data_IF_080402860003
#
_entry.id   IF_080402860003
#
_cell.length_a   1.000
_cell.length_b   1.000
_cell.length_c   1.000
_cell.angle_alpha   90.00
_cell.angle_beta   90.00
_cell.angle_gamma   90.00
#
_symmetry.space_group_name_H-M   'P 1'
#
loop_
_entity.id
_entity.type
_entity.pdbx_description
1 polymer ?
#
# COMPACT_ATOMS: atom_id res chain seq x y z
N UNK A 1 1.90 -8.47 -22.80
CA UNK A 1 2.24 -9.52 -21.68
C UNK A 1 0.44 -8.89 -21.02
N UNK A 2 -0.49 -10.40 -20.63
CA UNK A 2 -1.85 -9.90 -20.19
C UNK A 2 -1.64 -9.09 -18.52
N UNK A 3 -2.52 -8.14 -18.31
CA UNK A 3 -2.40 -7.38 -17.31
C UNK A 3 -2.66 -8.72 -16.05
N UNK A 4 -2.12 -9.20 -15.50
CA UNK A 4 -2.70 -10.32 -14.40
C UNK A 4 -3.60 -9.51 -13.66
N UNK A 5 -4.72 -9.30 -13.71
CA UNK A 5 -5.61 -8.44 -12.25
C UNK A 5 -5.03 -8.53 -11.29
N UNK A 6 -4.88 -7.56 -10.57
CA UNK A 6 -4.57 -8.03 -8.77
C UNK A 6 -5.82 -8.55 -8.30
N UNK A 7 -5.86 -10.09 -7.51
CA UNK A 7 -7.06 -10.38 -6.49
C UNK A 7 -7.20 -9.41 -5.89
N UNK A 8 -8.74 -9.31 -5.92
CA UNK A 8 -8.96 -7.87 -4.80
C UNK A 8 -9.15 -8.71 -3.67
N UNK A 9 -9.51 -8.14 -2.18
CA UNK A 9 -9.67 -8.53 -1.00
C UNK A 9 -10.56 -9.40 -0.74
N UNK A 10 -10.45 -10.08 -0.14
CA UNK A 10 -11.88 -11.17 0.95
C UNK A 10 -12.51 -9.70 1.59
N UNK A 11 -13.92 -9.81 1.12
CA UNK A 11 -14.77 -9.04 2.04
C UNK A 11 -14.57 -9.14 3.81
N UNK A 12 -14.49 -10.78 4.24
CA UNK A 12 -13.93 -10.75 5.26
C UNK A 12 -13.11 -9.98 6.31
N UNK A 13 -11.79 -9.34 5.13
CA UNK A 13 -10.78 -8.60 5.56
C UNK A 13 -11.08 -6.97 5.44
N UNK A 14 -11.66 -6.90 5.13
CA UNK A 14 -12.56 -5.04 4.31
C UNK A 14 -13.57 -4.90 5.48
N UNK A 15 -14.53 -5.46 5.60
CA UNK A 15 -16.23 -5.26 6.65
C UNK A 15 -15.52 -4.63 7.65
N UNK A 16 -14.31 -5.45 8.63
CA UNK A 16 -14.37 -5.07 9.92
C UNK A 16 -13.80 -3.49 9.95
N UNK A 17 -13.04 -3.36 8.87
CA UNK A 17 -12.54 -1.95 8.80
C UNK A 17 -13.84 -0.38 8.23
N UNK A 18 -14.29 -1.07 7.62
CA UNK A 18 -15.73 -0.43 7.06
C UNK A 18 -16.53 0.01 8.53
N UNK A 19 -16.65 -1.18 9.36
CA UNK A 19 -17.74 -1.04 10.19
C UNK A 19 -17.04 -0.14 11.21
N UNK A 20 -15.82 -0.32 11.39
CA UNK A 20 -14.98 0.62 12.46
C UNK A 20 -15.45 2.43 12.25
N UNK A 21 -15.08 2.36 10.90
CA UNK A 21 -15.40 3.50 10.34
C UNK A 21 -16.81 4.06 10.18
N UNK A 22 -17.59 3.41 9.62
CA UNK A 22 -18.73 3.48 9.98
C UNK A 22 -19.49 4.38 11.17
N UNK A 23 -18.81 3.12 12.43
CA UNK A 23 -19.43 3.57 13.94
C UNK A 23 -18.53 4.59 14.35
N UNK A 24 -17.45 5.04 13.95
CA UNK A 24 -17.03 6.73 14.23
C UNK A 24 -17.70 7.52 13.99
N UNK A 25 -18.21 7.69 12.46
CA UNK A 25 -19.29 8.81 11.81
C UNK A 25 -20.29 8.73 12.46
N UNK A 26 -20.93 7.94 12.17
CA UNK A 26 -22.63 8.44 12.94
C UNK A 26 -22.44 8.48 14.55
N UNK A 27 -21.61 7.82 15.46
CA UNK A 27 -21.54 8.09 16.92
C UNK A 27 -22.58 7.64 17.53
N UNK A 28 -23.01 8.40 18.14
CA UNK A 28 -24.61 8.22 18.99
C UNK A 28 -25.69 8.45 18.21
N UNK A 29 -25.38 9.49 17.89
CA UNK A 29 -27.01 10.06 17.32
C UNK A 29 -27.00 10.06 15.53
N UNK A 30 -26.58 9.36 15.10
CA UNK A 30 -26.34 9.07 13.30
C UNK A 30 -25.91 10.41 12.77
N UNK A 31 -26.34 10.19 11.17
CA UNK A 31 -26.72 11.20 10.26
C UNK A 31 -28.20 12.31 10.88
N UNK A 32 -27.98 13.06 11.63
CA UNK A 32 -28.71 14.36 12.28
C UNK A 32 -29.17 15.71 11.30
N UNK A 33 -28.09 15.46 9.87
CA UNK A 33 -28.58 16.80 9.18
C UNK A 33 -29.01 16.18 8.16
N UNK A 34 -28.87 14.80 7.41
CA UNK A 34 -29.65 14.10 6.64
C UNK A 34 -31.43 14.25 7.08
N UNK A 35 -31.21 13.83 8.29
CA UNK A 35 -32.62 13.39 8.96
C UNK A 35 -33.14 14.27 9.51
N UNK A 36 -32.80 15.79 9.34
CA UNK A 36 -33.21 16.79 8.92
C UNK A 36 -33.75 17.86 8.13
N UNK A 37 -32.98 17.54 7.13
CA UNK A 37 -33.44 18.39 5.56
C UNK A 37 -33.76 17.59 4.34
N UNK A 38 -33.83 16.26 4.29
CA UNK A 38 -34.19 15.48 3.59
C UNK A 38 -35.22 14.61 3.88
N UNK A 39 -36.65 14.46 3.31
CA UNK A 39 -37.42 13.05 3.29
C UNK A 39 -37.21 11.65 3.60
N UNK A 40 -37.53 10.90 4.75
CA UNK A 40 -37.74 9.43 4.51
C UNK A 40 -37.41 8.47 3.58
N UNK A 41 -38.73 8.99 2.35
CA UNK A 41 -38.44 8.30 1.39
C UNK A 41 -38.15 8.73 0.26
N UNK A 42 -37.10 9.45 0.08
CA UNK A 42 -37.07 10.35 -0.33
C UNK A 42 -35.60 9.44 -1.29
N UNK A 43 -35.63 8.95 -2.55
CA UNK A 43 -34.71 8.39 -3.43
C UNK A 43 -33.80 9.38 -4.01
N UNK A 44 -32.50 9.32 -4.15
CA UNK A 44 -31.62 9.60 -5.34
C UNK A 44 -30.42 8.59 -6.17
N UNK A 45 -29.88 9.95 -6.86
CA UNK A 45 -28.96 8.65 -7.93
C UNK A 45 -27.58 9.81 -7.63
N UNK A 46 -26.49 9.54 -7.12
CA UNK A 46 -25.27 10.23 -7.27
C UNK A 46 -24.27 9.32 -7.95
N UNK A 47 -23.10 10.27 -7.72
CA UNK A 47 -21.79 9.97 -9.26
C UNK A 47 -20.78 9.70 -8.18
N UNK A 48 -20.00 8.50 -8.02
CA UNK A 48 -18.74 8.78 -7.72
C UNK A 48 -17.85 9.25 -8.62
N UNK A 49 -17.02 10.50 -8.39
CA UNK A 49 -16.08 10.82 -10.03
C UNK A 49 -14.32 11.35 -8.88
N UNK A 50 -13.46 10.58 -10.36
CA UNK A 50 -12.40 11.38 -9.60
C UNK A 50 -12.37 12.82 -10.20
N UNK A 51 -12.19 13.81 -9.30
CA UNK A 51 -11.73 15.20 -9.73
C UNK A 51 -10.03 15.23 -10.16
N UNK A 52 -9.38 14.06 -9.84
CA UNK A 52 -8.27 14.60 -10.60
C UNK A 52 -7.47 13.18 -11.39
N UNK A 53 -6.64 13.16 -12.41
CA UNK A 53 -6.40 11.70 -13.08
C UNK A 53 -5.34 10.85 -12.06
N UNK A 54 -5.50 9.41 -11.68
CA UNK A 54 -4.34 8.83 -11.04
C UNK A 54 -5.40 7.23 -11.00
N UNK A 55 -4.54 6.56 -10.31
CA UNK A 55 -4.92 5.14 -10.24
C UNK A 55 -6.25 4.70 -9.32
N UNK A 56 -7.16 4.39 -9.19
CA UNK A 56 -8.55 3.88 -8.91
C UNK A 56 -7.94 3.06 -7.69
N UNK A 57 -8.28 3.40 -6.54
CA UNK A 57 -8.55 1.67 -5.48
C UNK A 57 -9.10 2.11 -4.41
N UNK A 58 -9.76 1.15 -3.93
CA UNK A 58 -10.93 1.10 -2.62
C UNK A 58 -12.04 0.70 -2.76
N UNK A 59 -12.86 0.34 -4.51
CA UNK A 59 -13.72 0.00 -5.05
C UNK A 59 -15.06 -0.71 -3.89
N UNK A 60 -14.27 -1.77 -3.45
CA UNK A 60 -14.83 -2.29 -2.08
C UNK A 60 -15.32 -2.37 -0.92
N UNK A 61 -14.29 -1.34 -0.83
CA UNK A 61 -14.62 -0.52 0.70
C UNK A 61 -15.54 0.11 0.34
N UNK A 62 -15.58 1.00 -0.61
CA UNK A 62 -16.74 1.99 -0.94
C UNK A 62 -18.00 1.67 -0.67
N UNK A 63 -17.71 0.15 -1.61
CA UNK A 63 -19.24 -0.62 -1.98
C UNK A 63 -19.92 -1.05 -0.67
N UNK A 64 -19.10 -1.94 0.29
CA UNK A 64 -19.33 -1.69 1.40
C UNK A 64 -19.64 -1.07 2.65
N UNK A 65 -19.54 0.38 2.22
CA UNK A 65 -19.35 1.92 3.20
C UNK A 65 -21.24 1.82 2.85
N UNK A 66 -21.79 1.72 1.57
CA UNK A 66 -22.94 1.92 1.46
C UNK A 66 -23.66 0.35 1.41
N UNK A 67 -23.40 -0.48 1.19
CA UNK A 67 -24.15 -2.01 1.71
C UNK A 67 -24.80 -2.20 3.53
N UNK A 68 -23.74 -1.84 3.81
CA UNK A 68 -23.40 -1.83 5.51
C UNK A 68 -25.02 -0.81 6.39
N UNK A 69 -24.79 0.06 5.52
CA UNK A 69 -25.71 1.42 5.67
C UNK A 69 -27.36 1.05 5.30
N UNK A 70 -27.60 0.48 4.20
CA UNK A 70 -29.15 0.11 3.69
C UNK A 70 -28.50 -0.81 2.49
N UNK A 71 -29.05 -2.14 2.41
CA UNK A 71 -28.55 -3.60 1.44
C UNK A 71 -29.65 -3.26 0.10
N UNK A 72 -30.74 -2.47 0.06
CA UNK A 72 -30.93 -1.50 -1.07
C UNK A 72 -30.31 -0.67 -1.83
N UNK A 73 -29.30 -0.44 -1.14
CA UNK A 73 -28.61 0.57 -1.90
C UNK A 73 -28.03 -0.60 -3.15
N UNK A 74 -28.42 0.15 -4.45
CA UNK A 74 -27.62 -0.46 -6.06
C UNK A 74 -26.32 0.34 -5.76
N UNK A 75 -25.05 -0.21 -6.36
CA UNK A 75 -23.72 0.27 -6.36
C UNK A 75 -23.38 -0.59 -7.86
N UNK A 76 -23.46 0.42 -8.71
CA UNK A 76 -22.84 0.18 -10.10
C UNK A 76 -21.69 0.68 -10.05
N UNK A 77 -20.35 -0.27 -9.78
CA UNK A 77 -19.08 -0.12 -10.10
C UNK A 77 -19.06 0.25 -12.11
N UNK A 78 -17.87 1.26 -12.27
CA UNK A 78 -17.78 1.33 -13.71
C UNK A 78 -16.37 1.29 -14.06
N UNK A 79 -15.89 1.55 -13.01
CA UNK A 79 -14.21 1.26 -12.92
C UNK A 79 -14.00 -0.22 -11.99
N UNK A 80 -12.62 -0.84 -12.26
CA UNK A 80 -12.31 -1.52 -11.30
C UNK A 80 -11.02 -1.43 -10.63
N UNK A 81 -10.89 -1.50 -9.62
CA UNK A 81 -9.71 -1.13 -8.82
C UNK A 81 -8.20 -1.82 -9.65
N UNK A 82 -7.10 -0.75 -9.20
CA UNK A 82 -6.21 -0.86 -10.13
C UNK A 82 -6.12 -0.10 -12.03
N UNK A 83 -7.54 0.36 -11.88
CA UNK A 83 -7.47 1.36 -13.31
C UNK A 83 -7.16 2.45 -13.03
N UNK A 84 -5.90 2.91 -14.39
CA UNK A 84 -5.59 4.51 -14.20
C UNK A 84 -6.72 4.82 -15.16
N UNK A 85 -7.49 6.60 -14.75
CA UNK A 85 -8.48 6.96 -14.75
C UNK A 85 -8.29 8.59 -15.29
N UNK A 86 -8.90 8.99 -15.75
CA UNK A 86 -8.79 10.82 -16.48
C UNK A 86 -9.77 11.69 -14.97
N UNK A 87 -9.60 12.47 -14.76
CA UNK A 87 -10.24 13.64 -14.31
C UNK A 87 -11.65 13.74 -15.14
N UNK A 88 -12.68 14.02 -14.31
CA UNK A 88 -14.20 13.70 -14.58
C UNK A 88 -14.65 12.46 -14.96
N UNK A 89 -13.86 11.18 -14.87
CA UNK A 89 -14.59 9.96 -15.23
C UNK A 89 -15.25 9.66 -14.19
N UNK A 90 -15.99 8.90 -14.36
CA UNK A 90 -17.34 8.16 -13.42
C UNK A 90 -16.60 6.77 -12.56
N UNK A 91 -16.50 6.92 -11.34
CA UNK A 91 -15.69 5.59 -11.10
C UNK A 91 -16.75 4.40 -10.46
N UNK A 92 -18.68 4.90 -10.06
CA UNK A 92 -19.80 4.66 -9.67
C UNK A 92 -20.58 5.01 -10.11
N UNK A 93 -22.01 4.76 -9.83
CA UNK A 93 -23.12 5.19 -9.64
C UNK A 93 -23.79 4.48 -8.66
N UNK A 94 -24.49 4.87 -7.45
CA UNK A 94 -25.18 4.78 -6.39
C UNK A 94 -26.62 5.54 -6.68
N UNK A 95 -27.40 4.74 -6.20
CA UNK A 95 -28.69 4.78 -6.13
C UNK A 95 -29.40 4.03 -4.53
N UNK A 96 -30.47 4.90 -4.18
CA UNK A 96 -31.15 4.03 -3.19
C UNK A 96 -31.47 5.39 -2.34
N UNK A 97 -32.04 5.09 -0.93
CA UNK A 97 -32.51 6.23 0.06
C UNK A 97 -31.61 7.09 -0.06
N UNK A 98 -31.79 8.65 -0.45
CA UNK A 98 -31.14 9.95 -0.37
C UNK A 98 -30.25 10.01 0.74
N UNK A 99 -31.25 9.60 2.25
CA UNK A 99 -30.54 10.00 3.26
C UNK A 99 -29.09 8.79 3.58
N UNK A 100 -29.49 7.60 3.43
CA UNK A 100 -28.61 6.58 3.71
C UNK A 100 -27.40 6.38 2.51
N UNK A 101 -27.70 6.83 1.38
CA UNK A 101 -26.59 7.37 0.49
C UNK A 101 -25.59 8.46 1.12
N UNK A 102 -25.95 9.81 1.64
CA UNK A 102 -25.38 10.55 2.19
C UNK A 102 -24.60 10.27 3.75
N UNK A 103 -25.31 9.17 4.55
CA UNK A 103 -24.44 8.86 5.57
C UNK A 103 -23.53 7.83 5.21
N UNK A 104 -23.24 7.52 4.36
CA UNK A 104 -22.44 6.00 3.74
C UNK A 104 -20.93 7.29 2.89
N UNK A 105 -21.47 8.23 2.53
CA UNK A 105 -21.10 9.22 1.57
C UNK A 105 -19.03 9.43 2.16
N UNK A 106 -19.35 9.94 3.77
CA UNK A 106 -17.80 10.00 3.96
C UNK A 106 -16.78 9.39 4.19
N UNK A 107 -17.22 8.41 4.97
CA UNK A 107 -16.57 6.69 4.94
C UNK A 107 -16.22 6.05 3.40
N UNK A 108 -17.33 6.29 2.78
CA UNK A 108 -17.04 5.95 1.21
C UNK A 108 -15.72 6.51 0.53
N UNK A 109 -15.65 7.89 0.80
CA UNK A 109 -14.88 8.61 -0.05
C UNK A 109 -13.34 8.61 0.67
N UNK A 110 -13.00 8.57 1.98
CA UNK A 110 -12.12 8.48 3.13
C UNK A 110 -10.92 7.62 2.83
N UNK A 111 -12.23 6.02 2.37
CA UNK A 111 -11.13 4.73 1.94
C UNK A 111 -10.65 5.43 0.25
N UNK A 112 -11.64 5.26 -0.47
CA UNK A 112 -11.34 5.90 -1.84
C UNK A 112 -9.51 6.89 -2.36
N UNK A 113 -10.48 8.02 -1.55
CA UNK A 113 -9.19 9.05 -1.50
C UNK A 113 -7.57 8.73 -1.58
N UNK A 114 -7.71 8.02 0.23
CA UNK A 114 -6.38 7.63 0.55
C UNK A 114 -5.70 6.48 0.13
N UNK A 115 -6.42 5.52 -0.37
CA UNK A 115 -6.06 4.44 -1.19
C UNK A 115 -5.66 4.53 -2.74
N UNK A 116 -6.78 5.25 -3.04
CA UNK A 116 -6.06 5.84 -4.88
C UNK A 116 -4.78 7.01 -4.64
N UNK A 117 -4.75 7.78 -3.73
CA UNK A 117 -3.64 8.68 -3.47
C UNK A 117 -2.40 7.59 -3.53
N UNK A 118 -2.52 6.45 -2.75
CA UNK A 118 -1.29 5.43 -2.05
C UNK A 118 -1.17 4.92 -3.62
N UNK A 119 -1.90 4.53 -4.10
CA UNK A 119 -1.78 4.01 -6.00
C UNK A 119 -1.50 4.63 -6.89
N UNK A 120 -1.69 5.86 -6.66
CA UNK A 120 -1.35 7.48 -8.17
C UNK A 120 -0.21 7.30 -7.84
N UNK A 121 0.89 7.69 -6.01
CA UNK A 121 1.64 7.95 -6.23
C UNK A 121 2.91 6.53 -6.45
N UNK A 122 2.40 5.29 -5.93
CA UNK A 122 3.28 4.05 -6.21
C UNK A 122 3.14 4.32 -8.09
N UNK A 123 2.70 4.12 -8.88
CA UNK A 123 2.49 4.27 -10.34
C UNK A 123 3.49 4.97 -10.90
N UNK A 124 3.56 6.21 -9.92
CA UNK A 124 4.21 7.46 -10.73
C UNK A 124 6.13 6.94 -10.42
N UNK A 125 5.82 6.43 -9.37
CA UNK A 125 7.11 6.45 -8.79
C UNK A 125 8.14 4.65 -9.56
N UNK A 126 6.82 3.70 -9.84
CA UNK A 126 7.02 2.45 -10.59
C UNK A 126 7.56 3.25 -11.96
N UNK A 127 7.19 3.66 -12.50
CA UNK A 127 7.05 4.60 -13.86
C UNK A 127 8.47 5.00 -13.92
N UNK A 128 8.93 6.01 -13.03
CA UNK A 128 9.80 6.59 -12.73
C UNK A 128 11.38 6.35 -13.03
N UNK A 129 11.23 4.56 -12.73
CA UNK A 129 12.28 3.92 -12.48
C UNK A 129 12.30 2.61 -13.59
N UNK A 130 11.08 2.49 -14.72
CA UNK A 130 10.89 1.91 -15.45
C UNK A 130 11.71 1.17 -16.23
N UNK A 131 12.99 2.21 -16.66
CA UNK A 131 14.57 1.56 -17.20
C UNK A 131 15.44 0.98 -16.22
N UNK A 132 14.99 0.23 -15.30
CA UNK A 132 16.02 -0.24 -14.09
C UNK A 132 15.44 -1.60 -13.81
N UNK A 133 16.47 -2.24 -13.07
CA UNK A 133 15.57 -3.46 -12.94
C UNK A 133 14.93 -3.87 -11.45
N UNK A 134 14.98 -2.48 -10.34
CA UNK A 134 14.59 -2.77 -9.28
C UNK A 134 13.05 -2.17 -9.06
N UNK A 135 12.82 -3.20 -8.21
CA UNK A 135 11.25 -3.07 -7.85
C UNK A 135 10.94 -2.22 -6.52
N UNK A 136 9.91 -1.61 -6.55
CA UNK A 136 9.49 -0.83 -5.71
C UNK A 136 8.69 -1.69 -4.79
N UNK A 137 8.94 -1.81 -3.58
CA UNK A 137 8.11 -2.44 -2.61
C UNK A 137 8.15 -1.30 -1.31
N UNK A 138 6.48 -1.66 -0.90
CA UNK A 138 5.77 -0.80 0.27
C UNK A 138 7.42 -1.24 1.76
N UNK A 139 6.81 -0.49 2.89
CA UNK A 139 7.34 -1.27 4.37
C UNK A 139 6.00 -1.54 5.17
N UNK A 140 6.34 -1.76 6.69
CA UNK A 140 5.84 -1.81 7.91
C UNK A 140 5.71 -0.28 7.87
N UNK A 141 5.77 1.06 7.86
CA UNK A 141 5.64 2.04 7.50
C UNK A 141 3.94 2.60 7.69
N UNK A 142 3.16 1.94 7.86
CA UNK A 142 2.02 1.99 7.96
C UNK A 142 0.62 2.38 8.40
N UNK A 143 -0.12 3.35 8.05
CA UNK A 143 -1.14 3.41 9.61
C UNK A 143 -1.57 2.29 9.91
N UNK A 144 -1.81 2.74 11.82
CA UNK A 144 -2.02 1.50 12.23
C UNK A 144 -3.69 0.98 11.75
N UNK A 145 -3.69 -0.32 11.68
CA UNK A 145 -5.48 -1.10 11.14
C UNK A 145 -5.11 -0.91 9.77
N UNK A 146 -4.50 -0.49 9.04
CA UNK A 146 -4.94 -0.17 7.54
C UNK A 146 -4.29 -1.13 7.25
N UNK A 147 -3.17 -1.89 7.43
CA UNK A 147 -1.61 -2.03 6.69
C UNK A 147 -2.24 -2.60 5.49
N UNK A 148 -3.20 -3.52 5.94
CA UNK A 148 -3.52 -4.75 4.50
C UNK A 148 -4.11 -3.99 3.63
N UNK A 149 -5.04 -2.87 3.77
CA UNK A 149 -5.32 -2.28 2.16
C UNK A 149 -4.69 -0.76 1.60
N UNK A 150 -3.44 -0.45 2.62
CA UNK A 150 -2.28 -0.04 2.35
C UNK A 150 -1.38 -0.45 1.44
N UNK A 151 -0.95 -1.55 1.72
CA UNK A 151 -0.56 -2.87 0.58
C UNK A 151 -0.92 -3.09 -0.68
N UNK A 152 -2.08 -3.24 -0.66
CA UNK A 152 -3.24 -3.52 -1.64
C UNK A 152 -3.08 -2.47 -2.73
N UNK A 153 -3.27 -0.98 -1.97
CA UNK A 153 -3.12 -0.06 -2.90
C UNK A 153 -1.58 0.20 -3.72
N UNK A 154 -0.66 -0.18 -2.89
CA UNK A 154 0.99 -0.37 -3.52
C UNK A 154 0.62 -1.36 -4.55
N UNK A 155 0.20 -2.63 -4.77
CA UNK A 155 -0.07 -3.59 -5.65
C UNK A 155 -0.88 -2.72 -6.82
N UNK A 156 -2.02 -2.08 -6.31
CA UNK A 156 -2.99 -1.54 -7.68
C UNK A 156 -1.92 -0.09 -8.55
N UNK A 157 -0.92 0.15 -7.74
CA UNK A 157 -0.07 0.98 -8.52
C UNK A 157 1.46 0.78 -9.17
N UNK A 158 1.17 -1.10 -9.56
CA UNK A 158 2.39 -1.43 -9.98
C UNK A 158 3.56 -2.22 -8.94
N UNK A 159 3.39 -1.40 -7.60
CA UNK A 159 4.58 -1.87 -6.58
C UNK A 159 4.37 -3.12 -5.94
N UNK A 160 5.73 -3.28 -5.32
CA UNK A 160 5.51 -4.63 -4.45
C UNK A 160 5.09 -4.61 -3.04
N UNK A 161 4.81 -5.76 -2.34
CA UNK A 161 4.84 -6.11 -0.74
C UNK A 161 6.20 -6.50 -0.60
N UNK A 162 6.61 -6.24 0.51
CA UNK A 162 7.54 -6.49 1.39
C UNK A 162 6.77 -7.36 2.44
N UNK A 163 7.50 -7.73 3.78
CA UNK A 163 6.61 -8.76 4.44
C UNK A 163 5.60 -7.86 5.32
N UNK A 164 4.12 -8.35 5.29
CA UNK A 164 3.03 -7.96 5.74
C UNK A 164 3.28 -7.71 7.16
N UNK A 165 3.70 -8.39 8.18
CA UNK A 165 4.15 -8.38 9.96
C UNK A 165 5.37 -9.12 10.09
N UNK A 166 5.37 -9.71 11.17
CA UNK A 166 6.33 -9.66 11.79
C UNK A 166 6.74 -11.92 11.64
N UNK A 167 5.32 -12.11 10.63
CA UNK A 167 4.94 -13.92 10.83
C UNK A 167 5.77 -14.40 9.38
N UNK A 168 5.80 -13.25 8.41
CA UNK A 168 6.10 -13.72 7.02
C UNK A 168 7.60 -13.67 6.94
N UNK A 169 8.25 -13.42 7.47
CA UNK A 169 9.71 -13.22 7.21
C UNK A 169 10.49 -12.71 8.28
N UNK A 170 11.85 -13.33 8.46
CA UNK A 170 12.65 -13.15 9.31
C UNK A 170 13.90 -11.78 8.99
N UNK A 171 13.62 -10.47 9.27
CA UNK A 171 14.57 -9.20 8.91
C UNK A 171 15.65 -8.84 9.91
N UNK A 172 16.55 -9.47 10.26
CA UNK A 172 17.59 -8.89 11.51
C UNK A 172 18.10 -7.36 10.73
N UNK A 173 18.43 -6.70 12.05
CA UNK A 173 18.20 -5.26 12.12
C UNK A 173 19.35 -5.18 13.21
N UNK A 174 20.20 -3.90 12.94
CA UNK A 174 21.25 -3.83 13.84
C UNK A 174 20.77 -3.62 15.35
N UNK A 175 19.45 -3.67 15.84
CA UNK A 175 19.43 -3.94 17.34
C UNK A 175 19.53 -5.40 17.58
N UNK A 176 18.87 -6.23 16.36
CA UNK A 176 19.44 -7.54 16.99
C UNK A 176 20.84 -8.30 16.96
N UNK A 177 21.47 -7.52 15.66
CA UNK A 177 22.80 -8.05 15.56
C UNK A 177 23.76 -7.30 16.95
N UNK A 178 23.31 -6.52 17.57
CA UNK A 178 24.04 -5.88 18.85
C UNK A 178 23.58 -6.51 20.01
N UNK A 179 22.55 -7.24 20.44
CA UNK A 179 21.76 -8.07 20.81
C UNK A 179 22.22 -9.59 20.95
N UNK A 180 22.44 -9.93 19.94
CA UNK A 180 22.85 -11.04 19.52
C UNK A 180 24.78 -11.55 20.03
N UNK A 181 25.33 -10.34 20.04
CA UNK A 181 26.76 -10.04 19.94
C UNK A 181 27.23 -9.25 18.70
N UNK A 182 26.90 -10.52 17.50
CA UNK A 182 27.36 -9.91 16.28
C UNK A 182 26.73 -10.47 15.10
N UNK A 183 27.03 -10.31 13.99
CA UNK A 183 25.89 -10.48 12.65
C UNK A 183 26.28 -12.08 12.16
N UNK A 184 27.03 -12.83 12.52
CA UNK A 184 27.18 -14.22 12.11
C UNK A 184 26.60 -14.87 13.40
N UNK A 185 26.55 -14.89 14.66
CA UNK A 185 25.65 -15.52 15.81
C UNK A 185 24.14 -14.79 15.20
N UNK A 186 24.28 -13.88 14.86
CA UNK A 186 22.33 -13.50 14.60
C UNK A 186 21.63 -13.96 13.23
N UNK A 187 22.44 -14.47 12.03
CA UNK A 187 22.81 -15.08 11.31
C UNK A 187 22.18 -16.90 11.20
N UNK A 188 23.32 -16.93 11.98
CA UNK A 188 23.07 -18.59 12.49
C UNK A 188 21.52 -18.66 12.86
N UNK A 189 21.54 -18.65 14.15
CA UNK A 189 20.62 -18.57 15.02
C UNK A 189 18.92 -18.16 14.02
N UNK A 190 18.92 -17.01 13.26
CA UNK A 190 17.90 -17.51 12.17
C UNK A 190 17.68 -18.00 11.76
N UNK A 191 18.95 -18.63 11.01
CA UNK A 191 18.84 -20.08 9.71
C UNK A 191 18.44 -21.37 10.50
N UNK A 192 19.38 -21.04 11.85
CA UNK A 192 18.55 -23.22 12.40
C UNK A 192 17.23 -22.83 12.76
N UNK A 193 16.73 -21.57 12.93
CA UNK A 193 15.01 -21.12 13.34
C UNK A 193 14.15 -21.38 12.27
N UNK A 194 14.43 -20.60 11.47
CA UNK A 194 13.78 -20.83 10.01
C UNK A 194 13.03 -22.16 9.21
N UNK A 195 11.98 -21.92 9.12
CA UNK A 195 10.83 -23.29 8.27
C UNK A 195 12.02 -22.93 7.03
N UNK A 196 11.91 -24.33 6.40
CA UNK A 196 11.91 -23.79 4.94
C UNK A 196 11.54 -22.98 3.94
N UNK A 197 9.95 -22.41 4.72
CA UNK A 197 9.83 -21.38 3.65
C UNK A 197 9.71 -20.21 4.67
N UNK A 198 10.31 -19.74 5.10
CA UNK A 198 10.33 -18.40 6.03
C UNK A 198 11.94 -17.88 5.59
N UNK A 199 12.22 -16.92 4.41
CA UNK A 199 12.80 -16.22 4.19
C UNK A 199 13.55 -15.61 5.48
N UNK A 200 15.10 -14.94 5.00
CA UNK A 200 15.84 -14.46 5.69
C UNK A 200 16.31 -13.13 5.25
N UNK A 201 16.24 -11.85 5.84
CA UNK A 201 16.69 -10.89 5.22
C UNK A 201 17.90 -10.13 6.14
N UNK A 202 18.65 -9.56 5.91
CA UNK A 202 19.61 -8.68 7.03
C UNK A 202 19.93 -7.38 6.23
N UNK A 203 19.56 -7.17 7.54
CA UNK A 203 20.22 -4.73 7.43
C UNK A 203 21.34 -4.95 7.76
N UNK A 204 22.18 -4.46 6.71
CA UNK A 204 23.57 -3.76 6.79
C UNK A 204 23.43 -2.20 6.87
N UNK A 205 24.85 -1.97 7.19
CA UNK A 205 25.08 -0.54 7.15
C UNK A 205 26.64 -0.13 6.42
N UNK A 206 27.24 -1.21 6.63
CA UNK A 206 28.52 -1.08 6.18
C UNK A 206 29.03 -2.01 5.07
N UNK A 207 30.21 -1.73 4.35
CA UNK A 207 30.40 -3.18 2.91
C UNK A 207 31.10 -4.21 3.74
N UNK A 208 32.01 -3.83 5.23
CA UNK A 208 32.52 -5.00 5.90
C UNK A 208 31.03 -5.60 6.09
N UNK A 209 30.42 -5.63 7.00
CA UNK A 209 29.01 -6.24 7.65
C UNK A 209 28.31 -7.18 6.47
N UNK A 210 27.97 -6.60 5.27
CA UNK A 210 27.74 -6.95 3.87
C UNK A 210 28.46 -8.31 3.67
N UNK A 211 29.85 -8.39 3.42
CA UNK A 211 30.72 -9.38 3.37
C UNK A 211 30.19 -9.98 3.97
N UNK A 212 30.21 -10.03 5.73
CA UNK A 212 30.03 -11.13 6.24
C UNK A 212 28.65 -11.57 6.39
N UNK A 213 27.62 -10.88 5.91
CA UNK A 213 26.69 -11.40 6.02
C UNK A 213 26.44 -12.57 4.47
N UNK A 214 27.20 -11.89 3.57
CA UNK A 214 27.46 -12.84 1.82
C UNK A 214 28.14 -14.21 2.24
N UNK A 215 29.15 -14.09 3.19
CA UNK A 215 29.92 -15.47 4.04
C UNK A 215 29.32 -16.58 4.50
N UNK A 216 28.38 -15.63 5.82
CA UNK A 216 27.37 -16.59 6.49
C UNK A 216 25.77 -17.18 5.18
N UNK A 217 26.05 -17.13 4.12
CA UNK A 217 25.11 -17.54 2.63
C UNK A 217 23.76 -16.89 3.07
N UNK A 218 23.57 -15.81 3.55
CA UNK A 218 22.66 -14.50 3.52
C UNK A 218 22.04 -14.68 1.99
N UNK A 219 20.98 -14.96 1.31
CA UNK A 219 20.81 -14.74 -0.04
C UNK A 219 19.44 -13.15 -0.26
N UNK A 220 19.41 -12.39 0.80
CA UNK A 220 18.57 -11.09 0.80
C UNK A 220 19.35 -10.16 1.67
N UNK A 221 19.43 -9.06 1.10
CA UNK A 221 20.21 -8.26 1.96
C UNK A 221 19.49 -6.59 1.99
N UNK A 222 19.43 -5.85 2.80
CA UNK A 222 19.41 -4.75 2.64
C UNK A 222 19.84 -3.85 3.06
N UNK A 223 20.16 -3.06 2.14
CA UNK A 223 21.75 -1.99 2.60
C UNK A 223 21.01 -0.72 2.70
N UNK A 224 21.16 -0.44 4.36
CA UNK A 224 20.45 0.49 4.88
C UNK A 224 21.64 1.73 4.05
N UNK A 225 20.63 3.16 4.15
CA UNK A 225 20.63 4.46 4.19
C UNK A 225 22.35 4.90 3.74
N UNK A 226 22.80 3.84 2.56
CA UNK A 226 23.97 4.10 1.25
C UNK A 226 23.59 4.60 0.35
N UNK A 227 25.28 5.65 0.61
CA UNK A 227 25.16 6.11 -0.62
C UNK A 227 25.34 5.80 -2.14
N UNK A 228 24.63 6.29 -3.40
CA UNK A 228 24.40 6.22 -4.32
C UNK A 228 26.32 4.78 -5.06
N UNK A 229 27.03 5.14 -5.01
CA UNK A 229 28.37 5.09 -4.77
C UNK A 229 28.67 3.85 -4.15
N UNK A 230 28.28 4.01 -2.74
CA UNK A 230 28.35 2.57 -2.31
C UNK A 230 27.48 1.66 -2.62
N UNK A 231 26.25 1.57 -3.01
CA UNK A 231 25.21 0.76 -3.09
C UNK A 231 25.84 0.58 -4.52
N UNK A 232 26.58 0.55 -5.52
CA UNK A 232 27.21 0.19 -6.55
C UNK A 232 27.95 -0.71 -6.59
N UNK A 233 29.00 -0.62 -5.61
CA UNK A 233 29.71 -1.64 -4.72
C UNK A 233 29.17 -2.94 -4.15
N UNK A 234 28.26 -2.46 -3.21
CA UNK A 234 27.36 -3.52 -2.67
C UNK A 234 26.84 -4.09 -3.68
N UNK A 235 26.04 -3.53 -4.50
CA UNK A 235 25.53 -4.40 -5.62
C UNK A 235 25.98 -5.63 -6.52
N UNK A 236 27.78 -4.91 -6.68
CA UNK A 236 28.62 -6.13 -7.32
C UNK A 236 29.01 -7.31 -6.43
N UNK A 237 29.26 -6.53 -5.16
CA UNK A 237 29.47 -7.83 -3.88
C UNK A 237 28.78 -8.80 -4.02
N UNK A 238 27.16 -8.31 -4.12
CA UNK A 238 26.22 -9.25 -3.95
C UNK A 238 25.82 -10.52 -5.36
N UNK A 239 26.56 -9.76 -6.15
CA UNK A 239 25.99 -9.87 -7.76
C UNK A 239 26.58 -11.92 -7.86
N UNK A 240 25.38 -12.82 -7.84
CA UNK A 240 25.33 -14.00 -8.08
C UNK A 240 25.37 -14.82 -6.33
N UNK A 241 25.38 -13.93 -5.76
CA UNK A 241 25.31 -14.43 -3.96
C UNK A 241 24.05 -13.95 -3.05
N UNK A 242 23.64 -13.19 -3.52
CA UNK A 242 22.88 -12.54 -2.68
C UNK A 242 21.60 -10.90 -3.99
N UNK A 243 20.19 -11.38 -3.17
CA UNK A 243 19.51 -10.22 -3.88
C UNK A 243 19.46 -8.69 -2.55
N UNK A 244 19.35 -7.84 -3.63
CA UNK A 244 19.74 -6.61 -2.65
C UNK A 244 18.32 -5.56 -2.42
N UNK A 245 18.13 -5.35 -1.67
CA UNK A 245 17.38 -3.83 -1.31
C UNK A 245 17.65 -2.94 -0.42
N UNK A 246 17.51 -1.65 -1.39
CA UNK A 246 17.98 -0.79 -0.73
C UNK A 246 16.67 0.31 0.10
N UNK A 247 17.07 0.68 1.28
CA UNK A 247 15.94 1.07 2.15
C UNK A 247 17.07 2.79 3.10
N UNK A 248 16.20 3.35 3.46
CA UNK A 248 16.57 4.70 4.24
C UNK A 248 16.68 5.78 3.36
N UNK A 249 15.55 6.75 4.15
CA UNK A 249 15.38 8.02 3.66
C UNK A 249 14.86 8.15 1.87
N UNK A 250 14.70 6.86 1.70
CA UNK A 250 14.79 7.28 -0.13
C UNK A 250 13.20 8.01 -0.79
N UNK A 251 12.97 9.24 -1.54
CA UNK A 251 12.18 10.13 -1.44
C UNK A 251 11.59 9.72 -2.94
N UNK A 252 10.73 10.22 -3.72
CA UNK A 252 10.08 10.26 -5.06
C UNK A 252 11.24 10.85 -6.04
N UNK A 253 12.35 11.79 -5.34
CA UNK A 253 12.96 12.81 -6.22
C UNK A 253 14.73 12.39 -6.01
N UNK A 254 15.18 11.21 -5.08
CA UNK A 254 16.03 10.23 -4.68
C UNK A 254 16.15 8.82 -5.37
N UNK A 255 15.05 8.32 -5.81
CA UNK A 255 14.83 6.51 -5.81
C UNK A 255 15.37 6.49 -7.35
N UNK A 256 15.56 7.35 -8.33
CA UNK A 256 15.80 7.13 -9.72
C UNK A 256 17.84 7.24 -9.63
N UNK A 257 18.32 7.91 -8.74
CA UNK A 257 19.27 7.43 -8.20
C UNK A 257 19.95 6.09 -7.70
N UNK A 258 19.08 5.75 -6.62
CA UNK A 258 18.94 4.49 -6.16
C UNK A 258 19.02 3.38 -7.31
N UNK A 259 17.77 3.27 -7.95
CA UNK A 259 17.28 2.36 -9.36
C UNK A 259 18.62 2.02 -10.04
N UNK A 260 19.20 3.15 -10.69
CA UNK A 260 20.49 3.17 -11.53
C UNK A 260 21.51 2.77 -10.55
N UNK A 261 22.01 2.04 -9.65
CA UNK A 261 23.06 1.43 -8.72
C UNK A 261 23.00 -0.50 -9.35
N UNK A 262 21.60 -0.19 -9.67
CA UNK A 262 21.08 -1.79 -9.60
C UNK A 262 20.49 -2.80 -9.12
N UNK A 263 20.11 -2.04 -7.89
CA UNK A 263 19.55 -3.10 -6.81
C UNK A 263 18.27 -3.63 -7.50
N UNK A 264 17.64 -4.75 -6.82
CA UNK A 264 16.95 -5.58 -7.34
C UNK A 264 15.55 -4.94 -6.31
N UNK A 265 15.54 -4.46 -5.24
CA UNK A 265 14.36 -3.86 -4.74
C UNK A 265 14.52 -2.41 -4.00
N UNK A 266 14.10 -1.86 -4.11
CA UNK A 266 13.82 -0.05 -3.39
C UNK A 266 12.51 -0.36 -2.32
N UNK A 267 12.88 0.02 -1.13
CA UNK A 267 11.96 -0.42 0.00
C UNK A 267 11.70 1.41 0.49
N UNK A 268 10.31 1.64 0.36
CA UNK A 268 9.78 3.03 0.56
C UNK A 268 9.09 3.28 1.40
N UNK A 269 9.00 3.67 2.52
CA UNK A 269 7.75 3.71 3.89
C UNK A 269 7.06 5.14 3.08
N UNK A 270 7.48 6.12 2.43
CA UNK A 270 6.76 7.15 1.84
C UNK A 270 5.33 6.91 1.20
N UNK A 271 5.31 5.87 0.54
CA UNK A 271 4.07 5.47 -0.24
C UNK A 271 3.20 5.30 0.59
N UNK A 272 3.33 4.75 1.86
CA UNK A 272 2.17 4.12 2.95
C UNK A 272 1.98 5.73 4.20
N UNK A 273 3.01 6.39 4.60
CA UNK A 273 3.18 7.08 5.03
C UNK A 273 3.03 8.89 5.06
N UNK A 274 3.56 9.25 3.78
CA UNK A 274 3.27 10.41 3.05
C UNK A 274 2.89 10.27 1.41
N UNK A 275 1.99 9.77 1.79
CA UNK A 275 1.23 10.16 0.17
C UNK A 275 0.16 10.85 0.24
N UNK A 276 -0.38 11.68 -0.42
CA UNK A 276 -1.59 12.84 -0.69
C UNK A 276 -2.05 11.93 -1.30
N UNK A 277 -3.87 12.49 -0.41
CA UNK A 277 -5.16 11.72 -0.52
C UNK A 277 -5.19 12.64 -2.53
N UNK A 278 -5.68 11.46 -3.21
CA UNK A 278 -6.72 11.47 -4.35
C UNK A 278 -7.81 12.34 -4.58
N UNK A 279 -8.35 13.25 -4.74
CA UNK A 279 -9.06 14.15 -4.99
C UNK A 279 -10.44 13.49 -5.46
N UNK A 280 -11.67 12.98 -5.04
CA UNK A 280 -12.95 12.05 -5.62
C UNK A 280 -13.95 11.99 -4.53
N UNK A 281 -14.57 12.83 -5.71
CA UNK A 281 -16.27 13.35 -4.66
C UNK A 281 -17.09 12.23 -5.05
N UNK A 282 -18.54 12.88 -4.45
CA UNK A 282 -19.53 12.19 -4.44
C UNK A 282 -20.42 13.32 -5.14
N UNK A 283 -21.00 13.02 -5.95
CA UNK A 283 -21.80 14.34 -7.02
C UNK A 283 -23.39 13.93 -7.09
N UNK A 284 -24.03 14.89 -7.04
CA UNK A 284 -25.66 14.69 -7.47
C UNK A 284 -25.29 14.38 -9.20
N UNK A 285 -26.12 13.81 -9.76
CA UNK A 285 -26.64 13.49 -11.35
C UNK A 285 -28.07 13.62 -10.86
N UNK A 286 -28.61 14.88 -11.68
CA UNK A 286 -29.97 15.14 -12.25
C UNK A 286 -30.60 14.50 -13.27
#
# INVERSE_FOLDING_TARGET
MTVKQEPALAEVLLKPLVEAALTEDLGRRGDVTSQATIPADMRAQLQIKARQAGVICGMDLARLSFALIDEQIEFIAKVNDCATVEAGTVLATVRGNARNLLTAERTALNFMTHLSGIATDTKKIVDSVADYPAQITCTRKTIPGLRIVQKYAVRCGGGRNHRLGLDDAILIKDNHIAIAGDIKTAIQQAQDFAGHLIPIEVEVDTLEQLEQALDAGVNLVLLDNMAPDVLSEAVVMCKGRAKTEASGGITPETVQAVAKTGVDFIAMGYLTHSTTALDIGLDFSA
#
